data_IF_948293060140
#
_entry.id   IF_948293060140
#
_cell.length_a   1.000
_cell.length_b   1.000
_cell.length_c   1.000
_cell.angle_alpha   90.00
_cell.angle_beta   90.00
_cell.angle_gamma   90.00
#
_symmetry.space_group_name_H-M   'P 1'
#
loop_
_entity.id
_entity.type
_entity.pdbx_description
1 polymer ?
#
# COMPACT_ATOMS: atom_id res chain seq x y z
N UNK A 1 -2.19 -3.77 11.33
CA UNK A 1 -2.99 -3.00 12.08
C UNK A 1 -3.99 -2.10 11.84
N UNK A 2 -5.27 -2.84 12.19
CA UNK A 2 -6.25 -2.45 11.39
C UNK A 2 -6.82 -0.88 11.56
N UNK A 3 -7.96 -0.95 10.18
CA UNK A 3 -7.97 0.32 10.06
C UNK A 3 -9.51 0.53 9.94
N UNK A 4 -9.59 1.95 10.96
CA UNK A 4 -11.24 2.53 10.71
C UNK A 4 -11.79 2.97 9.82
N UNK A 5 -12.91 2.30 8.72
CA UNK A 5 -13.46 3.33 8.03
C UNK A 5 -15.11 3.77 8.32
N UNK A 6 -15.15 5.21 8.05
CA UNK A 6 -16.41 5.83 8.02
C UNK A 6 -16.61 6.06 6.79
N UNK A 7 -18.23 5.93 6.48
CA UNK A 7 -19.07 6.24 5.38
C UNK A 7 -20.68 6.90 6.18
N UNK A 8 -20.88 7.57 5.70
CA UNK A 8 -22.57 8.45 5.95
C UNK A 8 -23.80 8.20 5.12
N UNK A 9 -23.44 6.80 4.89
CA UNK A 9 -24.64 5.83 4.34
C UNK A 9 -24.96 4.67 5.42
N UNK A 10 -26.64 3.98 5.03
CA UNK A 10 -26.27 2.63 6.08
C UNK A 10 -25.78 1.24 4.78
N UNK A 11 -24.77 1.03 4.70
CA UNK A 11 -23.99 0.05 4.73
C UNK A 11 -23.76 -1.13 5.33
N UNK A 12 -24.97 -1.79 5.25
CA UNK A 12 -24.32 -3.23 6.31
C UNK A 12 -23.39 -4.20 5.49
N UNK A 13 -22.31 -4.38 5.45
CA UNK A 13 -21.37 -5.26 5.16
C UNK A 13 -21.08 -6.59 6.52
N UNK A 14 -21.08 -7.64 5.95
CA UNK A 14 -20.59 -8.65 6.80
C UNK A 14 -19.01 -8.77 7.12
N UNK A 15 -18.98 -9.56 8.01
CA UNK A 15 -17.63 -9.67 8.46
C UNK A 15 -17.25 -10.84 8.09
N UNK A 16 -15.86 -10.63 7.39
CA UNK A 16 -15.10 -11.66 6.94
C UNK A 16 -15.25 -11.21 5.45
N UNK A 17 -16.11 -10.32 4.60
CA UNK A 17 -16.11 -9.82 3.68
C UNK A 17 -14.84 -8.78 3.13
N UNK A 18 -14.30 -9.36 1.41
CA UNK A 18 -13.39 -8.74 1.22
C UNK A 18 -13.87 -7.10 0.60
N UNK A 19 -13.74 -5.96 0.87
CA UNK A 19 -13.72 -5.02 0.63
C UNK A 19 -12.24 -3.95 -0.16
N UNK A 20 -13.02 -3.41 -1.58
CA UNK A 20 -12.14 -2.74 -1.66
C UNK A 20 -12.53 -0.88 -1.33
N UNK A 21 -11.40 -0.53 -0.83
CA UNK A 21 -11.87 1.47 -0.16
C UNK A 21 -11.03 2.32 -1.27
N UNK A 22 -12.21 3.23 -1.98
CA UNK A 22 -11.25 4.26 -2.71
C UNK A 22 -11.69 5.30 -1.64
N UNK A 23 -10.20 6.50 -1.61
CA UNK A 23 -10.17 6.96 -0.79
C UNK A 23 -9.60 8.61 -1.50
N UNK A 24 -10.29 9.51 -1.38
CA UNK A 24 -9.40 10.77 -1.83
C UNK A 24 -8.73 11.59 -0.54
N UNK A 25 -7.53 12.02 -1.70
CA UNK A 25 -5.89 12.53 -0.43
C UNK A 25 -6.56 13.82 -1.12
N UNK A 26 -6.62 14.67 0.17
CA UNK A 26 -6.53 15.94 -0.10
C UNK A 26 -4.73 16.40 0.11
N UNK A 27 -4.74 17.33 -0.53
CA UNK A 27 -3.21 18.25 -0.19
C UNK A 27 -2.65 18.53 1.07
N UNK A 28 -3.79 18.48 1.96
CA UNK A 28 -3.17 18.31 4.13
C UNK A 28 -2.56 16.51 4.30
N UNK A 29 -2.80 15.96 3.30
CA UNK A 29 -2.41 14.45 2.85
C UNK A 29 -3.72 13.50 4.24
N UNK A 30 -5.11 14.46 4.24
CA UNK A 30 -6.17 13.68 4.99
C UNK A 30 -6.83 12.86 4.01
N UNK A 31 -7.27 11.23 4.10
CA UNK A 31 -7.72 10.44 3.26
C UNK A 31 -9.58 10.63 3.98
N UNK A 32 -9.73 10.53 2.86
CA UNK A 32 -11.84 10.35 3.36
C UNK A 32 -12.38 9.06 2.04
N UNK A 33 -12.70 8.66 2.90
CA UNK A 33 -13.43 7.47 1.87
C UNK A 33 -14.76 8.17 1.05
N UNK A 34 -14.35 7.73 -0.41
CA UNK A 34 -15.28 8.05 -1.24
C UNK A 34 -16.23 6.93 -1.88
N UNK A 35 -15.74 5.69 -1.71
CA UNK A 35 -16.71 4.70 -2.03
C UNK A 35 -16.08 3.52 -1.16
N UNK A 36 -17.10 2.50 -0.95
CA UNK A 36 -16.57 1.23 -0.65
C UNK A 36 -16.95 0.25 -1.19
N UNK A 37 -16.13 -0.92 -1.91
CA UNK A 37 -17.14 -1.76 -2.98
C UNK A 37 -17.03 -3.44 -1.78
N UNK A 38 -17.95 -3.88 -1.61
CA UNK A 38 -17.71 -5.50 -1.28
C UNK A 38 -17.57 -6.13 -2.75
N UNK A 39 -16.67 -6.93 -2.39
CA UNK A 39 -16.08 -8.07 -3.74
C UNK A 39 -16.54 -9.09 -3.38
N UNK A 40 -17.28 -9.41 -2.32
CA UNK A 40 -18.04 -10.81 -2.13
C UNK A 40 -19.44 -10.56 -2.70
N UNK A 41 -19.61 -9.65 -2.63
CA UNK A 41 -21.73 -9.21 -2.85
C UNK A 41 -21.47 -8.60 -4.32
N UNK A 42 -20.81 -7.76 -4.46
CA UNK A 42 -20.26 -6.63 -6.39
C UNK A 42 -21.23 -5.81 -5.62
N UNK A 43 -21.55 -5.13 -4.43
CA UNK A 43 -22.07 -4.19 -4.21
C UNK A 43 -21.32 -3.10 -3.67
N UNK A 44 -21.61 -1.62 -4.81
CA UNK A 44 -21.10 -0.48 -4.63
C UNK A 44 -21.47 0.28 -3.39
N UNK A 45 -20.88 1.30 -2.64
CA UNK A 45 -21.48 1.80 -1.87
C UNK A 45 -20.91 3.35 -2.29
N UNK A 46 -21.30 4.43 -2.89
CA UNK A 46 -20.60 5.47 -3.09
C UNK A 46 -21.09 7.30 -2.34
N UNK A 47 -20.45 8.11 -2.22
CA UNK A 47 -21.04 9.36 -1.84
C UNK A 47 -21.05 10.08 -2.85
N UNK A 48 -22.55 10.53 -3.44
CA UNK A 48 -22.85 11.19 -4.81
C UNK A 48 -21.87 12.62 -4.94
N UNK A 49 -21.32 12.86 -3.71
CA UNK A 49 -20.49 14.41 -4.09
C UNK A 49 -19.03 13.88 -3.95
N UNK A 50 -18.58 13.85 -4.75
CA UNK A 50 -16.96 13.74 -5.37
C UNK A 50 -16.34 15.00 -5.28
N UNK A 51 -15.26 15.15 -4.58
CA UNK A 51 -14.45 16.43 -4.60
C UNK A 51 -13.12 16.04 -5.60
N UNK A 52 -13.22 17.04 -6.10
CA UNK A 52 -11.40 16.22 -7.07
C UNK A 52 -10.38 16.66 -6.29
N UNK A 53 -9.63 15.38 -6.75
CA UNK A 53 -8.50 15.30 -6.10
C UNK A 53 -7.10 13.42 -6.62
N UNK A 54 -6.37 13.50 -5.95
CA UNK A 54 -5.98 12.05 -6.25
C UNK A 54 -6.87 10.90 -5.59
N UNK A 55 -7.25 10.00 -6.59
CA UNK A 55 -7.91 9.02 -5.77
C UNK A 55 -6.40 7.64 -5.06
N UNK A 56 -6.84 7.42 -4.02
CA UNK A 56 -6.16 5.93 -3.75
C UNK A 56 -7.07 5.01 -3.77
N UNK A 57 -6.72 3.68 -3.84
CA UNK A 57 -7.58 2.81 -3.54
C UNK A 57 -6.71 1.35 -2.56
N UNK A 58 -7.70 0.81 -1.80
CA UNK A 58 -6.67 -0.38 -1.21
C UNK A 58 -7.91 -1.40 -0.84
N UNK A 59 -7.62 -2.36 -0.63
CA UNK A 59 -8.35 -3.82 -0.20
C UNK A 59 -8.16 -4.26 1.21
N UNK A 60 -9.28 -4.54 1.96
CA UNK A 60 -8.78 -5.39 3.20
C UNK A 60 -10.30 -5.96 3.51
N UNK A 61 -10.01 -6.99 4.94
CA UNK A 61 -10.81 -7.58 5.17
C UNK A 61 -11.56 -7.30 6.54
N UNK A 62 -13.32 -7.18 6.21
CA UNK A 62 -13.86 -6.46 7.32
C UNK A 62 -13.82 -7.34 8.53
N UNK A 63 -13.36 -6.40 9.60
CA UNK A 63 -13.67 -7.31 10.87
C UNK A 63 -14.57 -7.07 11.87
N UNK A 64 -15.09 -5.94 11.76
CA UNK A 64 -16.22 -5.38 12.01
C UNK A 64 -17.38 -4.52 11.66
N UNK A 65 -18.83 -4.77 11.66
CA UNK A 65 -19.70 -3.21 11.04
C UNK A 65 -20.27 -2.64 12.04
N UNK A 66 -20.30 -1.64 12.36
CA UNK A 66 -21.06 -0.86 13.43
C UNK A 66 -22.43 0.00 12.15
N UNK A 67 -23.79 -0.50 12.03
CA UNK A 67 -24.38 0.72 11.58
C UNK A 67 -25.27 1.35 12.69
N UNK A 68 -25.28 2.88 12.61
CA UNK A 68 -25.52 3.60 13.58
C UNK A 68 -26.02 4.50 12.78
N UNK A 69 -27.72 5.19 13.32
CA UNK A 69 -27.74 6.27 12.82
C UNK A 69 -29.69 6.80 13.41
N UNK A 70 -30.00 7.72 13.47
CA UNK A 70 -31.18 8.12 13.83
C UNK A 70 -31.80 8.39 12.22
N UNK A 71 -33.80 8.38 12.33
CA UNK A 71 -34.24 8.45 10.90
C UNK A 71 -34.15 9.12 9.62
N UNK A 72 -32.85 10.27 9.71
CA UNK A 72 -32.52 10.92 8.53
C UNK A 72 -30.55 10.81 8.52
N UNK A 73 -30.08 10.03 8.93
CA UNK A 73 -28.88 9.98 9.38
C UNK A 73 -27.71 8.63 9.69
N UNK A 74 -27.85 7.79 8.51
CA UNK A 74 -27.45 6.78 8.78
C UNK A 74 -25.52 6.59 8.67
N UNK A 75 -25.07 6.45 9.58
CA UNK A 75 -23.44 6.39 9.86
C UNK A 75 -22.78 4.64 9.55
N UNK A 76 -22.14 4.42 8.74
CA UNK A 76 -21.54 2.93 9.03
C UNK A 76 -19.79 3.48 9.50
N UNK A 77 -19.90 2.56 10.16
CA UNK A 77 -17.92 2.54 10.62
C UNK A 77 -17.83 0.66 10.56
N UNK A 78 -16.57 0.84 9.72
CA UNK A 78 -15.96 -0.53 9.31
C UNK A 78 -14.80 -0.67 10.41
N UNK A 79 -14.44 -1.81 11.09
CA UNK A 79 -13.10 -2.03 11.22
C UNK A 79 -12.57 -3.13 10.23
N UNK A 80 -11.37 -2.58 9.61
CA UNK A 80 -11.21 -3.38 8.42
C UNK A 80 -9.38 -4.09 8.66
N UNK A 81 -8.94 -5.10 8.21
CA UNK A 81 -7.81 -5.27 8.13
C UNK A 81 -7.13 -5.21 7.27
N UNK A 82 -6.72 -4.48 6.65
CA UNK A 82 -5.63 -3.83 5.37
C UNK A 82 -5.37 -4.95 5.17
N UNK A 83 -5.28 -5.29 3.48
CA UNK A 83 -4.66 -6.22 2.76
C UNK A 83 -3.05 -6.21 2.82
N UNK A 84 -2.35 -6.52 3.57
CA UNK A 84 -0.80 -5.99 2.94
C UNK A 84 -0.36 -5.86 1.60
N UNK A 85 0.25 -5.13 1.24
CA UNK A 85 0.49 -4.77 -0.24
C UNK A 85 0.50 -5.85 -0.98
N UNK A 86 0.05 -6.22 -1.96
CA UNK A 86 -0.47 -7.38 -2.86
C UNK A 86 0.65 -7.97 -3.13
N UNK A 87 0.84 -9.18 -3.71
CA UNK A 87 1.73 -9.56 -4.46
C UNK A 87 2.58 -9.19 -5.96
N UNK A 88 1.28 -8.05 -6.70
CA UNK A 88 2.16 -6.95 -7.36
C UNK A 88 3.01 -5.67 -7.67
N UNK A 89 2.89 -5.48 -6.04
CA UNK A 89 3.60 -4.45 -5.47
C UNK A 89 4.77 -5.22 -4.93
N UNK A 90 4.84 -6.54 -4.73
CA UNK A 90 6.65 -7.37 -3.89
C UNK A 90 6.81 -7.64 -5.75
N UNK A 91 6.39 -8.13 -6.63
CA UNK A 91 6.80 -8.14 -7.72
C UNK A 91 7.61 -6.86 -8.55
N UNK A 92 6.74 -5.40 -8.22
CA UNK A 92 7.75 -4.39 -8.81
C UNK A 92 8.71 -4.14 -7.76
N UNK A 93 8.59 -4.30 -6.38
CA UNK A 93 9.71 -4.63 -5.29
C UNK A 93 11.00 -5.11 -5.55
N UNK A 94 10.84 -6.64 -5.98
CA UNK A 94 11.49 -7.60 -6.26
C UNK A 94 11.83 -6.98 -7.80
N UNK A 95 11.96 -6.37 -8.95
CA UNK A 95 12.02 -6.52 -9.95
C UNK A 95 13.23 -4.92 -9.59
N UNK A 96 12.90 -3.78 -8.55
CA UNK A 96 13.66 -2.75 -8.41
C UNK A 96 14.61 -3.87 -7.25
N UNK A 97 14.81 -4.35 -6.67
CA UNK A 97 15.61 -4.65 -6.34
C UNK A 97 16.65 -5.64 -7.18
N UNK A 98 15.93 -6.46 -8.33
CA UNK A 98 17.38 -6.76 -8.81
C UNK A 98 17.59 -6.08 -9.63
N UNK A 99 17.36 -4.91 -9.93
CA UNK A 99 17.99 -3.87 -10.96
C UNK A 99 19.04 -3.43 -10.68
N UNK A 100 18.66 -2.85 -8.49
CA UNK A 100 19.81 -2.49 -7.82
C UNK A 100 21.21 -3.30 -7.72
N UNK A 101 20.50 -4.14 -7.58
CA UNK A 101 21.79 -5.79 -7.69
C UNK A 101 23.01 -5.63 -8.78
N UNK A 102 22.37 -5.98 -9.90
CA UNK A 102 22.61 -5.39 -10.93
C UNK A 102 23.83 -4.42 -11.04
N UNK A 103 23.10 -3.11 -11.04
CA UNK A 103 23.75 -1.98 -11.07
C UNK A 103 25.00 -1.92 -9.95
N UNK A 104 24.49 -2.45 -8.95
CA UNK A 104 25.73 -2.22 -7.82
C UNK A 104 26.99 -3.13 -8.54
N UNK A 105 26.54 -4.59 -9.27
CA UNK A 105 27.69 -5.32 -9.28
C UNK A 105 28.11 -5.06 -10.54
N UNK A 106 28.32 -4.15 -11.26
CA UNK A 106 28.24 -3.77 -12.35
C UNK A 106 29.27 -2.19 -11.86
N UNK A 107 28.90 -1.49 -10.85
CA UNK A 107 29.49 -0.52 -10.45
C UNK A 107 31.18 -1.47 -9.55
N UNK A 108 30.68 -2.58 -9.10
CA UNK A 108 31.91 -3.70 -8.64
C UNK A 108 32.81 -3.88 -9.25
N UNK A 109 32.77 -4.12 -10.65
CA UNK A 109 33.11 -4.77 -11.70
C UNK A 109 34.08 -3.42 -12.50
N UNK A 110 33.65 -2.36 -12.06
CA UNK A 110 34.15 -1.08 -12.81
C UNK A 110 35.32 -0.67 -11.68
N UNK A 111 35.38 -0.82 -10.78
CA UNK A 111 35.79 -0.56 -9.29
C UNK A 111 36.84 -1.54 -8.75
N UNK A 112 36.63 -2.99 -9.47
CA UNK A 112 37.26 -4.23 -9.74
C UNK A 112 38.45 -4.12 -10.63
N UNK A 113 39.10 -2.78 -10.75
CA UNK A 113 40.43 -2.92 -11.62
C UNK A 113 41.66 -3.38 -10.79
N UNK A 114 41.96 -4.53 -11.10
CA UNK A 114 43.50 -4.80 -10.83
C UNK A 114 44.31 -4.26 -9.20
N UNK A 115 44.19 -4.09 -8.05
CA UNK A 115 44.89 -3.73 -7.19
C UNK A 115 46.23 -3.87 -7.80
N UNK A 116 47.21 -2.59 -7.08
CA UNK A 116 48.73 -2.48 -7.17
C UNK A 116 49.43 -3.70 -7.51
N UNK A 117 49.85 -3.91 -8.42
CA UNK A 117 50.71 -5.39 -8.06
C UNK A 117 51.64 -5.49 -6.93
N UNK A 118 51.67 -6.06 -5.69
CA UNK A 118 52.58 -5.27 -5.15
C UNK A 118 54.40 -5.04 -5.19
N UNK A 119 54.30 -4.30 -4.89
CA UNK A 119 55.96 -3.85 -4.91
C UNK A 119 56.52 -4.83 -4.54
N UNK A 120 57.59 -5.39 -5.32
CA UNK A 120 58.98 -6.17 -4.87
C UNK A 120 59.33 -5.96 -3.40
N UNK A 121 59.41 -6.93 -2.97
CA UNK A 121 59.99 -6.57 -1.28
C UNK A 121 61.69 -6.26 -1.66
N UNK A 122 62.34 -4.86 -1.42
CA UNK A 122 63.49 -4.38 -1.17
C UNK A 122 64.99 -5.72 -0.80
N UNK A 123 65.67 -5.47 -1.54
CA UNK A 123 66.59 -6.57 -1.24
C UNK A 123 67.16 -6.61 0.40
N UNK A 124 67.11 -8.01 1.06
CA UNK A 124 67.75 -7.64 2.36
C UNK A 124 69.65 -8.14 1.93
N UNK A 125 70.22 -6.91 2.43
CA UNK A 125 71.35 -7.66 2.61
C UNK A 125 71.71 -8.24 3.91
N UNK A 126 72.16 -9.19 4.56
CA UNK A 126 72.80 -10.03 5.34
C UNK A 126 74.15 -9.74 5.51
#
# INVERSE_FOLDING_TARGET
>A
MDRTVVFSLSAPIPRGHLIEVSELISESGTSTVIAIVDLESGVRFERSDLPAGEIGSWKGTVQRCTVSGAANRARTSLIVDPARPGAAEAGVALRGADAAAEAASEEALRWGGVGPEPEPEPPRFW
#
